data_IF_726871149941
#
_entry.id   IF_726871149941
#
_cell.length_a   1.000
_cell.length_b   1.000
_cell.length_c   1.000
_cell.angle_alpha   90.00
_cell.angle_beta   90.00
_cell.angle_gamma   90.00
#
_symmetry.space_group_name_H-M   'P 1'
#
loop_
_entity.id
_entity.type
_entity.pdbx_description
1 polymer ?
#
# COMPACT_ATOMS: atom_id res chain seq x y z
N UNK A 1 0.78 14.90 5.13
CA UNK A 1 2.16 14.72 6.11
C UNK A 1 2.94 15.87 6.34
N UNK A 2 2.81 16.70 5.27
CA UNK A 2 3.66 18.12 5.86
C UNK A 2 3.06 19.11 6.97
N UNK A 3 2.07 18.97 7.64
CA UNK A 3 1.33 19.72 8.26
C UNK A 3 1.27 18.33 9.93
N UNK A 4 1.46 17.35 9.76
CA UNK A 4 1.21 17.03 11.07
C UNK A 4 2.80 17.12 11.89
N UNK A 5 2.34 17.71 12.58
CA UNK A 5 3.59 18.50 14.01
C UNK A 5 4.06 17.07 14.55
N UNK A 6 4.71 15.91 14.21
CA UNK A 6 5.76 15.45 14.93
C UNK A 6 6.67 15.01 14.60
N UNK A 7 7.69 14.72 15.74
CA UNK A 7 9.06 14.44 15.48
C UNK A 7 9.67 13.11 15.39
N UNK A 8 10.22 12.51 14.54
CA UNK A 8 11.16 11.35 14.43
C UNK A 8 12.64 11.28 14.93
N UNK A 9 13.00 10.63 15.93
CA UNK A 9 14.04 10.88 16.39
C UNK A 9 15.52 10.02 15.64
N UNK A 10 15.82 11.36 14.89
CA UNK A 10 16.72 11.37 13.50
C UNK A 10 17.59 10.55 13.72
N UNK A 11 18.93 10.63 14.73
CA UNK A 11 19.74 9.44 15.34
C UNK A 11 19.60 8.00 15.44
N UNK A 12 18.22 8.44 15.96
CA UNK A 12 18.02 6.67 16.23
C UNK A 12 17.97 5.85 15.00
N UNK A 13 16.81 6.53 14.06
CA UNK A 13 16.40 6.01 12.56
C UNK A 13 17.63 5.65 11.99
N UNK A 14 18.74 6.12 11.99
CA UNK A 14 20.16 5.71 11.12
C UNK A 14 20.74 5.06 11.85
N UNK A 15 20.89 4.86 13.16
CA UNK A 15 21.59 3.73 13.83
C UNK A 15 20.78 2.41 13.69
N UNK A 16 19.19 2.30 13.54
CA UNK A 16 18.70 1.19 13.52
C UNK A 16 18.78 0.69 12.03
N UNK A 17 18.42 1.44 11.12
CA UNK A 17 18.62 1.41 9.62
C UNK A 17 20.14 0.38 9.23
N UNK A 18 21.12 0.81 10.28
CA UNK A 18 22.30 0.48 9.88
C UNK A 18 22.74 -0.72 10.05
N UNK A 19 22.25 -0.94 11.38
CA UNK A 19 22.12 -2.10 12.68
C UNK A 19 21.04 -3.51 11.99
N UNK A 20 19.64 -3.10 11.46
CA UNK A 20 19.00 -3.80 10.90
C UNK A 20 18.80 -4.54 9.24
N UNK A 21 20.09 -3.69 8.32
CA UNK A 21 20.18 -4.10 7.11
C UNK A 21 20.91 -5.19 6.99
N UNK A 22 20.62 -5.63 5.65
CA UNK A 22 21.21 -7.50 5.49
C UNK A 22 22.42 -6.81 5.06
N UNK A 23 22.85 -5.82 4.10
CA UNK A 23 23.78 -5.30 3.75
C UNK A 23 24.47 -4.33 4.21
N UNK A 24 25.68 -4.39 4.46
CA UNK A 24 26.23 -3.07 4.61
C UNK A 24 26.14 -1.91 3.98
N UNK A 25 25.45 -0.76 4.51
CA UNK A 25 25.20 0.58 3.97
C UNK A 25 25.94 1.58 4.66
N UNK A 26 26.41 2.35 3.96
CA UNK A 26 27.33 3.45 4.42
C UNK A 26 26.78 4.29 4.97
N UNK A 27 27.04 5.23 5.97
CA UNK A 27 26.65 6.40 6.50
C UNK A 27 26.25 7.88 5.30
N UNK A 28 27.07 7.73 4.14
CA UNK A 28 26.38 8.46 3.04
C UNK A 28 25.10 8.28 2.44
N UNK A 29 25.26 6.95 2.27
CA UNK A 29 23.81 6.66 1.48
C UNK A 29 22.77 5.96 2.66
N UNK A 30 23.20 6.33 3.60
CA UNK A 30 21.63 6.39 4.28
C UNK A 30 21.43 8.43 4.26
N UNK A 31 22.24 8.96 4.47
CA UNK A 31 21.90 10.24 4.52
C UNK A 31 21.34 10.87 3.13
N UNK A 32 21.43 10.16 1.84
CA UNK A 32 21.66 10.75 1.21
C UNK A 32 19.90 10.68 0.84
N UNK A 33 19.15 9.39 1.46
CA UNK A 33 17.67 9.01 0.56
C UNK A 33 16.76 9.22 2.29
N UNK A 34 17.59 9.63 3.49
CA UNK A 34 16.72 9.85 4.91
C UNK A 34 15.72 10.60 5.13
N UNK A 35 15.40 11.67 4.36
CA UNK A 35 14.72 12.32 4.01
C UNK A 35 13.33 11.53 3.51
N UNK A 36 13.22 11.14 2.47
CA UNK A 36 12.44 9.86 1.89
C UNK A 36 11.95 8.82 2.42
N UNK A 37 12.86 8.45 3.22
CA UNK A 37 12.57 6.97 4.37
C UNK A 37 12.12 7.45 5.98
N UNK A 38 12.61 8.88 6.12
CA UNK A 38 11.39 9.88 7.03
C UNK A 38 9.80 10.23 6.65
N UNK A 39 10.58 10.23 5.09
CA UNK A 39 8.56 10.66 5.07
C UNK A 39 7.54 9.51 4.84
N UNK A 40 8.15 8.60 4.48
CA UNK A 40 7.48 7.32 4.23
C UNK A 40 6.94 6.25 5.44
N UNK A 41 8.22 6.94 6.55
CA UNK A 41 7.98 6.15 8.02
C UNK A 41 6.59 6.96 8.98
N UNK A 42 6.60 8.34 8.40
CA UNK A 42 5.38 9.33 9.02
C UNK A 42 4.28 9.29 8.44
N UNK A 43 4.50 8.79 7.28
CA UNK A 43 3.36 8.12 6.19
C UNK A 43 2.59 7.03 7.04
N UNK A 44 3.21 6.13 7.61
CA UNK A 44 3.03 4.13 7.50
C UNK A 44 2.64 4.79 9.35
N UNK A 45 3.17 5.88 10.64
CA UNK A 45 3.05 5.64 11.43
C UNK A 45 1.56 6.36 11.67
N UNK A 46 0.75 7.36 10.59
CA UNK A 46 -0.41 8.23 10.65
C UNK A 46 -1.36 7.14 9.99
N UNK A 47 -0.90 6.50 9.09
CA UNK A 47 -1.61 4.70 8.75
C UNK A 47 -2.02 3.79 9.83
N UNK A 48 -0.63 3.37 10.48
CA UNK A 48 -1.11 2.84 11.73
C UNK A 48 -2.33 3.00 12.40
N UNK A 49 -2.16 4.80 12.95
CA UNK A 49 -2.77 5.55 13.92
C UNK A 49 -4.77 5.88 13.61
N UNK A 50 -4.75 6.04 12.45
CA UNK A 50 -6.15 6.18 11.56
C UNK A 50 -6.61 4.76 11.41
N UNK A 51 -5.44 3.65 11.03
CA UNK A 51 -6.25 2.21 11.25
C UNK A 51 -6.46 1.71 12.68
N UNK A 52 -5.78 2.22 13.37
CA UNK A 52 -6.21 2.21 15.08
C UNK A 52 -7.88 2.96 15.39
N UNK A 53 -7.76 3.81 15.10
CA UNK A 53 -8.52 5.42 15.86
C UNK A 53 -9.58 5.23 14.94
N UNK A 54 -9.82 4.20 14.09
CA UNK A 54 -11.50 4.02 13.06
C UNK A 54 -11.51 2.64 12.91
N UNK A 55 -11.14 1.39 13.79
CA UNK A 55 -11.35 0.06 13.44
C UNK A 55 -11.14 -0.35 12.45
N UNK A 56 -10.33 0.46 11.55
CA UNK A 56 -10.09 -0.72 9.96
C UNK A 56 -9.83 -1.89 10.36
N UNK A 57 -10.43 -2.66 9.92
CA UNK A 57 -10.29 -3.95 10.04
C UNK A 57 -9.85 -4.82 8.59
N UNK A 58 -8.91 -5.25 8.12
CA UNK A 58 -9.28 -6.41 7.05
C UNK A 58 -9.79 -7.74 7.40
N UNK A 59 -11.12 -8.22 7.28
CA UNK A 59 -11.44 -9.22 7.52
C UNK A 59 -10.96 -10.70 6.22
N UNK A 60 -10.88 -11.99 6.80
CA UNK A 60 -10.37 -13.12 6.02
C UNK A 60 -11.20 -13.01 4.70
N UNK A 61 -12.01 -13.26 4.20
CA UNK A 61 -13.26 -12.87 3.10
C UNK A 61 -13.08 -12.00 2.49
N UNK A 62 -12.55 -10.54 3.02
CA UNK A 62 -12.16 -10.09 2.40
C UNK A 62 -10.63 -10.00 1.41
N UNK A 63 -9.91 -10.56 1.64
CA UNK A 63 -8.81 -11.37 1.73
C UNK A 63 -9.28 -12.17 0.44
N UNK A 64 -9.92 -12.99 0.28
CA UNK A 64 -10.23 -14.28 -0.25
C UNK A 64 -10.36 -13.35 -1.58
N UNK A 65 -11.93 -12.75 -1.63
CA UNK A 65 -12.45 -11.65 -2.48
C UNK A 65 -11.78 -11.04 -3.39
N UNK A 66 -10.98 -10.28 -2.82
CA UNK A 66 -9.79 -9.43 -3.64
C UNK A 66 -8.75 -10.71 -4.23
N UNK A 67 -8.08 -11.94 -3.55
CA UNK A 67 -7.16 -12.55 -4.11
C UNK A 67 -8.27 -13.49 -5.61
N UNK A 68 -9.62 -13.77 -5.45
CA UNK A 68 -10.18 -14.18 -6.15
C UNK A 68 -10.41 -13.21 -7.63
N UNK A 69 -10.41 -12.12 -7.37
CA UNK A 69 -10.43 -10.97 -8.06
C UNK A 69 -9.33 -10.76 -9.11
N UNK A 70 -7.71 -10.95 -8.08
CA UNK A 70 -6.83 -10.68 -9.13
C UNK A 70 -6.49 -12.17 -9.81
N UNK A 71 -6.93 -13.15 -9.75
CA UNK A 71 -7.03 -14.44 -10.27
C UNK A 71 -7.68 -14.33 -11.64
N UNK A 72 -9.22 -13.74 -11.45
CA UNK A 72 -10.25 -13.56 -12.47
C UNK A 72 -9.40 -12.45 -13.69
N UNK A 73 -8.81 -11.60 -13.10
CA UNK A 73 -7.81 -10.46 -13.92
C UNK A 73 -6.31 -11.27 -14.86
N UNK A 74 -6.17 -11.89 -14.34
CA UNK A 74 -4.92 -12.85 -14.93
C UNK A 74 -5.24 -13.45 -15.69
N UNK A 75 -6.79 -14.33 -15.75
CA UNK A 75 -7.78 -14.97 -16.34
C UNK A 75 -7.65 -14.52 -18.11
N UNK A 76 -7.99 -13.25 -17.77
CA UNK A 76 -8.77 -11.66 -18.24
C UNK A 76 -7.22 -11.60 -19.26
N UNK A 77 -6.19 -11.53 -19.01
CA UNK A 77 -5.41 -11.07 -19.88
C UNK A 77 -4.91 -11.73 -20.78
N UNK A 78 -4.95 -13.43 -20.41
CA UNK A 78 -4.69 -14.58 -21.08
C UNK A 78 -5.72 -14.79 -21.85
N UNK A 79 -6.79 -14.08 -22.28
CA UNK A 79 -7.99 -14.04 -23.08
C UNK A 79 -9.00 -15.55 -22.80
N UNK A 80 -8.83 -16.10 -21.41
CA UNK A 80 -9.13 -16.98 -20.65
C UNK A 80 -10.63 -16.74 -19.76
N UNK A 81 -11.47 -17.62 -19.80
CA UNK A 81 -12.93 -17.00 -19.46
C UNK A 81 -12.08 -17.52 -17.85
N UNK A 82 -12.83 -16.81 -16.40
CA UNK A 82 -12.76 -17.26 -15.52
C UNK A 82 -13.07 -18.60 -15.09
N UNK A 83 -12.39 -19.54 -14.62
CA UNK A 83 -12.98 -20.48 -13.50
C UNK A 83 -14.32 -20.22 -13.27
N UNK A 84 -15.24 -21.18 -12.81
CA UNK A 84 -16.14 -21.57 -11.75
C UNK A 84 -15.58 -21.10 -10.37
N UNK A 85 -16.75 -20.69 -9.54
CA UNK A 85 -16.18 -19.76 -7.81
C UNK A 85 -15.27 -21.20 -7.20
N UNK A 86 -15.66 -22.05 -7.23
CA UNK A 86 -15.17 -23.36 -6.42
C UNK A 86 -13.59 -23.48 -6.63
N UNK A 87 -13.90 -23.50 -7.75
CA UNK A 87 -11.91 -23.84 -8.60
C UNK A 87 -11.53 -22.08 -8.47
N UNK A 88 -11.58 -21.22 -8.30
CA UNK A 88 -11.04 -19.88 -7.80
C UNK A 88 -11.11 -19.73 -6.22
N UNK A 89 -12.10 -20.33 -5.46
CA UNK A 89 -11.70 -20.16 -4.15
C UNK A 89 -11.11 -21.23 -3.81
N UNK A 90 -10.57 -22.38 -4.43
CA UNK A 90 -9.23 -23.19 -4.04
C UNK A 90 -8.16 -22.58 -4.41
N UNK A 91 -7.84 -22.13 -5.85
CA UNK A 91 -6.74 -21.37 -6.08
C UNK A 91 -6.36 -19.91 -5.15
N UNK A 92 -7.21 -19.32 -4.91
CA UNK A 92 -7.12 -18.41 -4.03
C UNK A 92 -6.41 -18.65 -2.69
N UNK A 93 -7.25 -19.66 -2.01
CA UNK A 93 -6.68 -20.19 -1.02
C UNK A 93 -5.35 -20.70 -1.22
N UNK A 94 -4.88 -21.33 -2.17
CA UNK A 94 -3.68 -21.84 -2.51
C UNK A 94 -1.85 -20.29 -2.69
N UNK A 95 -3.10 -19.72 -3.40
CA UNK A 95 -2.09 -18.24 -2.87
C UNK A 95 -1.74 -17.65 -1.96
N UNK A 96 -2.50 -18.16 -1.18
CA UNK A 96 -2.63 -16.97 0.42
C UNK A 96 -1.96 -17.91 1.51
N UNK A 97 -1.54 -19.97 1.08
CA UNK A 97 -0.46 -20.47 1.83
C UNK A 97 0.58 -19.50 1.76
N UNK A 98 1.08 -19.04 0.35
CA UNK A 98 2.75 -18.60 0.44
C UNK A 98 2.33 -17.04 1.18
N UNK A 99 3.30 -17.45 2.61
CA UNK A 99 3.09 -15.83 3.55
C UNK A 99 3.54 -14.91 2.83
N UNK A 100 4.73 -14.70 1.75
CA UNK A 100 4.66 -13.74 1.27
C UNK A 100 3.74 -12.81 0.16
N UNK A 101 3.04 -13.78 -0.79
CA UNK A 101 2.27 -13.08 -1.39
C UNK A 101 0.91 -12.69 -0.47
N UNK A 102 0.87 -13.77 0.18
CA UNK A 102 -0.27 -13.32 1.38
C UNK A 102 0.04 -11.61 2.35
N UNK A 103 0.76 -11.73 2.50
CA UNK A 103 0.97 -10.14 3.03
C UNK A 103 1.19 -9.34 2.03
N UNK A 104 1.56 -8.87 0.74
CA UNK A 104 1.27 -8.59 -0.15
C UNK A 104 -0.16 -7.55 -0.57
N UNK A 105 -0.75 -9.08 -0.51
CA UNK A 105 -2.09 -9.12 -0.55
C UNK A 105 -3.16 -8.67 0.55
N UNK A 106 -2.59 -8.67 1.54
CA UNK A 106 -3.12 -7.98 2.90
C UNK A 106 -2.98 -6.41 3.03
N UNK A 107 -1.46 -5.42 2.91
CA UNK A 107 -1.35 -4.49 2.22
C UNK A 107 -1.93 -3.89 1.13
N UNK A 108 -2.11 -4.25 0.10
CA UNK A 108 -3.60 -4.07 -0.72
C UNK A 108 -4.49 -4.01 -0.74
N UNK A 109 -4.97 -4.70 0.68
CA UNK A 109 -6.56 -4.92 0.98
C UNK A 109 -6.81 -3.38 1.49
N UNK A 110 -5.51 -3.29 2.67
CA UNK A 110 -5.44 -2.06 3.25
C UNK A 110 -5.42 -0.89 2.89
N UNK A 111 -4.73 -0.64 1.63
CA UNK A 111 -4.63 0.56 0.54
C UNK A 111 -5.77 0.73 0.29
N UNK A 112 -6.71 -0.66 -0.25
CA UNK A 112 -7.90 -0.25 -0.85
C UNK A 112 -8.68 0.43 0.32
N UNK A 113 -8.86 0.03 1.65
CA UNK A 113 -9.41 0.58 2.66
C UNK A 113 -9.21 1.59 3.21
N UNK A 114 -8.27 2.11 3.31
CA UNK A 114 -7.26 3.20 3.34
C UNK A 114 -8.08 4.33 2.17
N UNK A 115 -7.62 4.22 0.94
CA UNK A 115 -8.24 5.02 -0.09
C UNK A 115 -9.86 5.28 0.12
N UNK A 116 -10.61 4.02 0.32
CA UNK A 116 -11.38 4.26 0.59
C UNK A 116 -12.02 5.45 2.04
N UNK A 117 -11.53 5.10 2.68
CA UNK A 117 -11.94 5.69 4.39
C UNK A 117 -11.45 7.79 3.83
N UNK A 118 -10.05 7.84 3.47
CA UNK A 118 -10.29 8.95 3.00
C UNK A 118 -11.27 9.62 2.50
N UNK A 119 -11.41 8.71 0.78
CA UNK A 119 -12.70 9.60 -0.09
C UNK A 119 -14.23 9.46 0.66
N UNK A 120 -14.37 9.08 1.99
CA UNK A 120 -15.27 9.35 2.67
C UNK A 120 -15.01 10.21 3.79
N UNK A 121 -14.14 10.56 4.30
CA UNK A 121 -14.00 11.51 5.44
C UNK A 121 -12.91 12.74 5.37
N UNK A 122 -12.48 12.61 4.17
CA UNK A 122 -11.81 13.74 3.75
C UNK A 122 -12.97 15.22 2.87
N UNK A 123 -12.72 16.53 2.62
CA UNK A 123 -12.92 17.06 1.93
C UNK A 123 -12.44 17.02 0.59
N UNK A 124 -13.06 16.53 -0.65
CA UNK A 124 -12.09 16.32 -1.87
C UNK A 124 -12.46 17.69 -2.16
N UNK A 125 -11.70 17.91 -3.12
CA UNK A 125 -11.41 19.26 -4.09
C UNK A 125 -11.35 18.55 -5.46
N UNK A 126 -12.86 18.36 -5.50
CA UNK A 126 -12.84 17.86 -7.36
C UNK A 126 -12.43 19.22 -8.53
N UNK A 127 -11.62 18.98 -9.31
CA UNK A 127 -11.59 19.55 -10.67
C UNK A 127 -11.87 18.50 -11.93
N UNK A 128 -12.66 19.49 -12.56
CA UNK A 128 -13.02 19.05 -13.84
C UNK A 128 -11.96 18.90 -14.63
N UNK A 129 -11.24 18.42 -15.35
CA UNK A 129 -10.29 18.56 -16.57
C UNK A 129 -10.08 17.92 -17.74
N UNK A 130 -9.98 18.70 -18.90
CA UNK A 130 -9.77 17.65 -20.23
C UNK A 130 -8.85 16.98 -19.87
N UNK A 131 -8.98 15.41 -20.62
CA UNK A 131 -8.39 14.06 -20.80
C UNK A 131 -6.90 14.78 -21.00
N UNK A 132 -6.35 15.45 -22.23
CA UNK A 132 -5.14 15.39 -22.21
C UNK A 132 -4.74 16.50 -21.54
N UNK A 133 -5.07 17.36 -20.36
CA UNK A 133 -4.85 17.69 -19.27
C UNK A 133 -4.19 17.21 -18.28
N UNK A 134 -5.16 16.41 -17.80
CA UNK A 134 -5.25 15.22 -16.88
C UNK A 134 -3.83 14.38 -16.85
N UNK A 135 -3.78 13.68 -18.12
CA UNK A 135 -2.60 12.61 -18.36
C UNK A 135 -0.95 14.14 -17.96
N UNK A 136 -0.77 15.25 -18.45
CA UNK A 136 0.08 15.84 -18.60
C UNK A 136 0.49 16.50 -17.12
N UNK A 137 -0.77 16.35 -16.35
CA UNK A 137 -0.58 16.58 -14.62
C UNK A 137 -0.09 14.99 -14.32
N UNK A 138 -0.84 13.63 -14.57
CA UNK A 138 -0.42 13.07 -14.01
C UNK A 138 1.41 12.08 -14.32
N UNK A 139 1.20 12.65 -15.40
CA UNK A 139 2.72 12.32 -16.09
C UNK A 139 4.12 13.10 -15.17
N UNK A 140 4.17 14.62 -14.95
CA UNK A 140 4.63 15.37 -14.26
C UNK A 140 4.59 15.07 -12.11
N UNK A 141 3.97 14.06 -11.67
CA UNK A 141 4.03 13.47 -10.66
C UNK A 141 4.64 12.53 -10.09
N UNK A 142 5.24 11.81 -11.48
CA UNK A 142 6.06 10.64 -11.55
C UNK A 142 7.30 11.05 -11.49
#
# INVERSE_FOLDING_TARGET
IEKTAFELPDEFLKRWIMASSEKEISAEEIDADFENYKKSLKWQLIQNKLIKENDIKVENDEILEYTKGLLINQFAQYGMPAPEDDVLTDQAKNVLQNKEEANKIYDNVYGVKMLNFFKNTVKLNEKSTPYDDFIKVALAQN
#
